data_IF_839180694472
#
_entry.id   IF_839180694472
#
_cell.length_a   1.000
_cell.length_b   1.000
_cell.length_c   1.000
_cell.angle_alpha   90.00
_cell.angle_beta   90.00
_cell.angle_gamma   90.00
#
_symmetry.space_group_name_H-M   'P 1'
#
loop_
_entity.id
_entity.type
_entity.pdbx_description
1 polymer ?
#
# COMPACT_ATOMS: atom_id res chain seq x y z
N UNK A 1 28.34 -6.75 12.41
CA UNK A 1 27.04 -6.73 12.45
C UNK A 1 26.19 -6.05 11.96
N UNK A 2 25.58 -5.73 11.16
CA UNK A 2 25.01 -4.66 10.49
C UNK A 2 23.97 -3.75 11.36
N UNK A 3 23.81 -2.60 11.25
CA UNK A 3 23.46 -1.81 12.48
C UNK A 3 22.23 -1.02 11.81
N UNK A 4 22.54 -0.30 10.40
CA UNK A 4 21.56 0.30 9.87
C UNK A 4 21.42 -0.25 8.40
N UNK A 5 19.80 -0.50 7.85
CA UNK A 5 19.83 -1.40 6.77
C UNK A 5 19.32 0.00 5.77
N UNK A 6 19.00 0.72 4.29
CA UNK A 6 18.49 0.96 3.68
C UNK A 6 17.46 0.39 3.18
N UNK A 7 16.45 0.26 3.01
CA UNK A 7 15.49 -0.41 1.84
C UNK A 7 14.89 0.49 0.95
N UNK A 8 15.27 0.07 -0.48
CA UNK A 8 14.60 0.61 -1.38
C UNK A 8 12.82 0.11 -1.92
N UNK A 9 12.22 1.20 -1.77
CA UNK A 9 10.68 0.77 -1.96
C UNK A 9 10.52 1.31 -3.36
N UNK A 10 9.77 0.36 -4.54
CA UNK A 10 9.56 0.99 -5.62
C UNK A 10 7.94 0.91 -5.71
N UNK A 11 7.53 1.72 -6.44
CA UNK A 11 5.96 1.64 -6.94
C UNK A 11 5.68 -0.05 -7.65
N UNK A 12 6.57 -0.37 -8.47
CA UNK A 12 6.74 -1.48 -9.17
C UNK A 12 6.42 -2.66 -8.16
N UNK A 13 5.59 -3.57 -9.76
CA UNK A 13 5.53 -5.13 -9.06
C UNK A 13 6.93 -5.54 -8.17
N UNK A 14 7.04 -5.74 -6.69
CA UNK A 14 7.83 -6.30 -6.28
C UNK A 14 8.54 -5.31 -5.51
N UNK A 15 8.54 -4.34 -5.37
CA UNK A 15 9.28 -3.50 -5.02
C UNK A 15 9.31 -3.28 -3.32
N UNK A 16 7.87 -3.70 -2.81
CA UNK A 16 7.80 -4.05 -1.67
C UNK A 16 8.37 -5.49 -0.89
N UNK A 17 8.18 -6.49 -1.70
CA UNK A 17 8.77 -7.50 -1.85
C UNK A 17 9.77 -7.59 -0.78
N UNK A 18 10.77 -6.61 -0.90
CA UNK A 18 11.82 -6.00 -0.30
C UNK A 18 11.37 -5.52 1.59
N UNK A 19 10.38 -5.13 2.14
CA UNK A 19 9.69 -4.88 2.75
C UNK A 19 10.05 -5.35 3.89
N UNK A 20 9.38 -7.07 3.86
CA UNK A 20 8.83 -8.36 4.40
C UNK A 20 10.57 -9.02 5.22
N UNK A 21 11.20 -9.08 3.86
CA UNK A 21 12.86 -9.62 4.48
C UNK A 21 13.67 -9.02 5.41
N UNK A 22 13.84 -7.62 4.66
CA UNK A 22 14.56 -6.50 5.39
C UNK A 22 14.11 -6.61 6.48
N UNK A 23 12.85 -6.36 6.86
CA UNK A 23 12.44 -6.10 8.33
C UNK A 23 12.31 -7.01 9.23
N UNK A 24 12.45 -8.63 8.85
CA UNK A 24 12.50 -9.31 9.21
C UNK A 24 14.14 -9.63 9.92
N UNK A 25 14.99 -9.38 8.73
CA UNK A 25 16.65 -9.37 8.99
C UNK A 25 16.92 -8.50 9.99
N UNK A 26 16.22 -6.70 10.01
CA UNK A 26 16.35 -5.86 11.47
C UNK A 26 16.13 -5.96 12.34
N UNK A 27 14.98 -6.56 12.70
CA UNK A 27 14.81 -7.67 13.97
C UNK A 27 15.28 -8.36 14.77
N UNK A 28 15.93 -9.55 13.77
CA UNK A 28 16.93 -10.28 14.13
C UNK A 28 18.23 -9.95 14.42
N UNK A 29 18.82 -8.82 13.69
CA UNK A 29 19.96 -8.48 14.11
C UNK A 29 20.08 -7.23 14.50
N UNK A 30 18.79 -6.32 15.35
CA UNK A 30 18.62 -4.60 15.91
C UNK A 30 19.10 -4.43 15.62
N UNK A 31 18.85 -4.06 13.94
CA UNK A 31 19.18 -3.06 13.53
C UNK A 31 18.00 -1.91 12.62
N UNK A 32 18.39 -0.68 12.98
CA UNK A 32 17.38 0.52 12.28
C UNK A 32 17.37 0.13 10.57
N UNK A 33 15.88 0.90 10.82
CA UNK A 33 15.60 0.42 9.08
C UNK A 33 15.53 2.09 8.14
N UNK A 34 16.16 2.49 7.27
CA UNK A 34 15.70 3.51 6.49
C UNK A 34 15.05 3.31 5.25
N UNK A 35 14.04 3.76 4.97
CA UNK A 35 13.02 3.72 4.18
C UNK A 35 13.49 4.94 2.82
N UNK A 36 13.71 4.09 1.61
CA UNK A 36 14.20 5.19 -0.09
C UNK A 36 12.66 5.06 -0.62
N UNK A 37 12.12 5.90 -0.74
CA UNK A 37 10.80 5.81 -1.88
C UNK A 37 11.20 6.57 -2.92
N UNK A 38 10.99 5.81 -3.91
CA UNK A 38 11.78 5.63 -5.67
C UNK A 38 10.52 6.48 -6.27
N UNK A 39 10.48 7.51 -6.64
CA UNK A 39 9.35 8.05 -7.84
C UNK A 39 8.15 9.22 -6.90
N UNK A 40 7.95 9.11 -5.66
CA UNK A 40 7.66 10.59 -5.31
C UNK A 40 7.93 12.28 -5.43
N UNK A 41 6.96 12.18 -6.26
CA UNK A 41 7.51 14.02 -6.72
C UNK A 41 8.02 14.72 -5.67
N UNK A 42 8.98 15.79 -5.59
CA UNK A 42 9.34 16.69 -4.61
C UNK A 42 8.31 17.69 -4.87
N UNK A 43 7.24 18.11 -4.04
CA UNK A 43 6.57 19.18 -3.33
C UNK A 43 5.64 18.93 -2.51
N UNK A 44 5.21 19.54 -1.57
CA UNK A 44 4.94 21.14 -1.56
C UNK A 44 5.21 21.46 -0.32
N UNK A 45 5.90 22.19 0.37
CA UNK A 45 6.78 23.00 1.74
C UNK A 45 5.33 23.41 1.91
N UNK A 46 4.31 23.23 2.16
CA UNK A 46 3.45 23.77 3.30
C UNK A 46 2.43 22.79 4.36
N UNK A 47 2.26 23.48 4.76
CA UNK A 47 1.41 22.79 6.41
C UNK A 47 0.47 22.54 6.35
N UNK A 48 0.19 21.20 6.85
CA UNK A 48 -1.23 20.43 6.61
C UNK A 48 -1.53 19.08 6.25
N UNK A 49 -0.89 18.85 5.25
CA UNK A 49 -1.42 17.91 3.84
C UNK A 49 -0.11 17.55 3.59
N UNK A 50 0.69 16.50 3.65
CA UNK A 50 2.01 15.85 3.28
C UNK A 50 0.90 14.52 2.93
N UNK A 51 1.42 14.53 1.44
CA UNK A 51 0.64 13.45 0.86
C UNK A 51 1.72 12.30 1.07
N UNK A 52 1.63 10.96 2.25
CA UNK A 52 2.41 10.56 3.01
C UNK A 52 2.45 8.99 2.39
N UNK A 53 1.61 8.57 1.17
CA UNK A 53 0.90 6.94 1.03
C UNK A 53 1.91 6.15 1.39
N UNK A 54 3.46 6.10 0.33
CA UNK A 54 3.56 4.75 0.77
C UNK A 54 4.87 5.07 2.06
N UNK A 55 5.08 6.44 2.82
CA UNK A 55 5.48 7.12 4.34
C UNK A 55 4.68 6.24 5.39
N UNK A 56 3.15 6.39 5.25
CA UNK A 56 2.26 5.60 6.57
C UNK A 56 2.42 4.00 5.97
N UNK A 57 2.24 3.33 4.84
CA UNK A 57 2.66 2.08 4.59
C UNK A 57 3.75 1.64 5.44
N UNK A 58 5.44 1.97 5.38
CA UNK A 58 6.55 1.66 5.31
C UNK A 58 6.33 1.61 6.70
N UNK A 59 6.25 2.96 7.81
CA UNK A 59 6.00 3.91 8.70
C UNK A 59 4.92 2.37 9.98
N UNK A 60 4.12 2.02 8.69
CA UNK A 60 3.18 1.13 9.79
C UNK A 60 3.30 0.14 9.61
N UNK A 61 4.15 -0.72 8.64
CA UNK A 61 5.16 -1.89 8.54
C UNK A 61 6.15 -1.86 9.36
N UNK A 62 6.67 -1.02 9.94
CA UNK A 62 8.05 -1.03 10.64
C UNK A 62 7.84 -0.48 12.51
N UNK A 63 6.45 0.26 12.47
CA UNK A 63 6.21 -0.10 13.79
C UNK A 63 5.49 -0.92 14.24
N UNK A 64 5.01 -1.72 13.71
CA UNK A 64 4.18 -3.21 13.76
C UNK A 64 4.98 -4.36 13.94
N UNK A 65 6.57 -3.98 13.58
CA UNK A 65 7.66 -4.86 13.67
C UNK A 65 8.40 -4.44 14.97
N UNK A 66 7.89 -3.24 15.37
CA UNK A 66 8.70 -2.21 16.76
C UNK A 66 10.08 -2.67 16.51
N UNK A 67 10.26 -1.74 15.72
CA UNK A 67 11.30 -1.17 14.21
C UNK A 67 11.68 0.17 14.61
N UNK A 68 12.80 0.57 15.03
CA UNK A 68 13.56 1.86 14.89
C UNK A 68 13.73 2.33 13.17
N UNK A 69 12.92 3.46 12.71
CA UNK A 69 12.63 3.80 11.43
C UNK A 69 12.84 5.19 11.17
N UNK A 70 13.24 5.51 9.98
CA UNK A 70 13.07 6.64 9.22
C UNK A 70 12.81 6.37 7.45
N UNK A 71 12.17 7.51 7.32
CA UNK A 71 11.56 7.64 6.14
C UNK A 71 12.58 8.89 5.45
N UNK A 72 13.52 8.39 4.61
CA UNK A 72 14.29 9.06 3.63
C UNK A 72 13.27 9.41 2.34
N UNK A 73 13.45 11.30 2.33
CA UNK A 73 12.46 11.74 0.85
C UNK A 73 13.93 11.80 0.24
N UNK A 74 13.23 11.85 -1.12
CA UNK A 74 14.70 11.97 -2.30
C UNK A 74 14.35 13.64 -2.90
N UNK A 75 15.29 14.09 -1.33
CA UNK A 75 15.33 15.56 -1.43
C UNK A 75 16.10 16.05 -0.40
N UNK A 76 17.20 16.90 -0.71
CA UNK A 76 18.42 17.46 -0.26
C UNK A 76 18.53 17.33 0.80
N UNK A 77 19.72 16.78 2.26
CA UNK A 77 20.59 16.99 3.30
C UNK A 77 20.75 19.05 3.04
N UNK A 78 20.26 19.45 4.28
CA UNK A 78 20.34 20.50 4.51
C UNK A 78 19.67 21.63 5.40
N UNK A 79 18.63 20.86 6.40
CA UNK A 79 18.37 22.07 7.96
C UNK A 79 19.66 21.81 8.59
N UNK A 80 20.71 22.53 8.90
CA UNK A 80 21.56 22.76 9.50
C UNK A 80 22.20 24.35 9.06
N UNK A 81 22.29 25.08 9.89
CA UNK A 81 22.61 25.98 9.74
C UNK A 81 24.44 26.37 10.47
N UNK A 82 25.16 26.70 9.96
CA UNK A 82 25.27 28.43 10.28
C UNK A 82 26.23 29.15 9.34
N UNK A 83 25.98 30.31 9.41
CA UNK A 83 27.50 31.38 9.37
C UNK A 83 27.64 31.81 8.00
N UNK A 84 27.73 32.69 7.87
CA UNK A 84 28.35 33.79 7.16
C UNK A 84 29.45 33.01 5.80
N UNK A 85 29.59 33.28 4.44
CA UNK A 85 31.28 33.63 4.10
C UNK A 85 30.82 32.96 2.24
N UNK A 86 31.20 33.88 1.40
CA UNK A 86 31.23 33.97 0.20
C UNK A 86 30.17 33.64 -0.94
N UNK A 87 29.93 34.82 -2.22
CA UNK A 87 29.02 34.52 -2.97
C UNK A 87 30.47 34.02 -4.45
N UNK A 88 30.70 32.56 -4.91
CA UNK A 88 31.07 31.95 -5.08
C UNK A 88 31.11 30.89 -5.80
N UNK A 89 30.35 29.89 -5.12
CA UNK A 89 30.65 28.06 -5.80
C UNK A 89 29.07 27.77 -5.91
N UNK A 90 29.70 27.68 -7.53
CA UNK A 90 28.64 26.99 -8.36
C UNK A 90 26.77 26.05 -7.71
N UNK A 91 26.41 26.36 -8.47
CA UNK A 91 25.08 25.48 -7.94
C UNK A 91 25.78 23.89 -7.79
N UNK A 92 25.36 23.26 -6.74
CA UNK A 92 25.67 21.76 -6.52
C UNK A 92 24.89 20.86 -7.45
N UNK A 93 25.68 20.47 -8.17
CA UNK A 93 25.16 19.20 -9.01
C UNK A 93 23.77 18.14 -8.42
N UNK A 94 22.41 18.17 -8.94
CA UNK A 94 22.09 17.21 -8.94
C UNK A 94 22.65 15.81 -7.71
N UNK A 95 22.31 16.26 -6.81
CA UNK A 95 22.70 15.10 -5.84
C UNK A 95 22.44 14.00 -6.44
N UNK A 96 23.46 13.09 -6.40
CA UNK A 96 23.40 11.45 -6.48
C UNK A 96 22.52 10.60 -5.36
N UNK A 97 21.28 10.47 -6.38
CA UNK A 97 19.78 9.71 -5.57
C UNK A 97 19.92 8.32 -5.98
N UNK A 98 21.17 7.87 -6.39
CA UNK A 98 21.50 6.27 -5.96
C UNK A 98 21.43 5.68 -4.97
N UNK A 99 20.68 4.53 -4.37
CA UNK A 99 20.55 3.74 -3.66
C UNK A 99 22.31 3.76 -2.87
N UNK A 100 23.35 3.68 -3.60
CA UNK A 100 24.37 3.47 -2.97
C UNK A 100 24.95 5.04 -2.30
N UNK A 101 24.69 5.64 -2.92
CA UNK A 101 25.16 7.36 -2.77
C UNK A 101 24.49 7.98 -1.31
N UNK A 102 22.95 7.23 -1.73
CA UNK A 102 22.30 7.15 -0.17
C UNK A 102 22.79 6.34 0.77
N UNK A 103 22.81 5.41 0.88
CA UNK A 103 23.75 4.60 2.18
C UNK A 103 25.04 5.30 2.42
N UNK A 104 25.80 5.64 1.63
CA UNK A 104 26.75 6.49 2.36
C UNK A 104 26.48 7.75 2.67
N UNK A 105 25.47 8.56 2.48
CA UNK A 105 25.23 9.82 3.10
C UNK A 105 24.25 9.78 4.12
N UNK A 106 23.57 8.35 4.77
CA UNK A 106 22.71 8.37 5.78
C UNK A 106 23.53 7.10 6.29
N UNK A 107 24.69 6.97 6.26
CA UNK A 107 25.29 6.00 7.24
C UNK A 107 25.15 4.25 7.14
N UNK A 108 24.12 3.79 6.53
CA UNK A 108 23.66 2.72 6.13
C UNK A 108 24.62 1.91 6.23
N UNK A 109 24.92 0.29 6.13
CA UNK A 109 25.80 -0.47 6.11
C UNK A 109 25.54 -1.80 5.29
N UNK A 110 24.31 -1.78 5.12
CA UNK A 110 23.25 -2.59 4.11
C UNK A 110 22.13 -2.37 3.27
N UNK A 111 22.68 -2.43 2.16
CA UNK A 111 20.94 -1.94 1.11
C UNK A 111 20.38 -3.23 0.67
N UNK A 112 19.06 -3.08 1.39
CA UNK A 112 18.09 -4.04 1.08
C UNK A 112 17.37 -4.07 -0.16
N UNK A 113 17.42 -4.92 -1.42
CA UNK A 113 16.30 -4.68 -2.64
C UNK A 113 15.63 -5.97 -3.27
N UNK A 114 14.32 -5.74 -3.77
CA UNK A 114 13.49 -6.53 -4.22
C UNK A 114 14.50 -7.41 -5.30
N UNK A 115 14.34 -8.92 -5.36
CA UNK A 115 15.10 -9.50 -6.48
C UNK A 115 13.75 -8.82 -7.41
N UNK A 116 14.39 -8.86 -8.79
CA UNK A 116 13.85 -8.58 -10.41
C UNK A 116 13.04 -9.15 -10.68
N UNK A 117 11.97 -8.92 -11.05
CA UNK A 117 11.03 -10.04 -11.51
C UNK A 117 11.95 -10.43 -13.15
N UNK A 118 11.09 -11.97 -13.22
CA UNK A 118 11.92 -12.76 -14.40
C UNK A 118 11.47 -11.72 -15.77
N UNK A 119 10.66 -11.27 -15.65
CA UNK A 119 10.18 -9.71 -17.24
C UNK A 119 10.25 -8.48 -16.94
N UNK A 120 11.33 -8.32 -15.66
CA UNK A 120 11.78 -6.73 -15.82
C UNK A 120 12.21 -6.32 -16.76
N UNK A 121 12.41 -5.28 -17.13
CA UNK A 121 12.81 -3.93 -18.16
C UNK A 121 14.29 -4.16 -18.33
N UNK A 122 15.09 -3.95 -19.82
CA UNK A 122 16.46 -3.96 -19.44
C UNK A 122 17.04 -2.78 -18.99
N UNK A 123 15.95 -1.50 -18.51
CA UNK A 123 16.42 -0.31 -17.55
C UNK A 123 16.36 -0.87 -16.05
N UNK A 124 15.27 -1.07 -15.63
CA UNK A 124 15.11 -2.10 -14.42
C UNK A 124 16.83 -2.97 -13.96
N UNK A 125 16.89 -3.32 -14.85
CA UNK A 125 18.13 -4.64 -14.73
C UNK A 125 19.30 -3.93 -15.26
N UNK A 126 19.46 -3.10 -15.95
CA UNK A 126 20.84 -2.32 -16.09
C UNK A 126 20.99 -1.11 -14.42
N UNK A 127 20.18 -0.98 -14.11
CA UNK A 127 20.12 0.37 -12.30
C UNK A 127 20.97 -0.87 -11.43
N UNK A 128 20.32 -2.15 -11.63
CA UNK A 128 20.40 -3.22 -10.62
C UNK A 128 21.97 -3.79 -10.53
N UNK A 129 22.20 -3.98 -12.02
CA UNK A 129 23.59 -4.14 -12.35
C UNK A 129 24.79 -3.46 -11.89
N UNK A 130 24.35 -1.80 -12.07
CA UNK A 130 24.88 -0.82 -12.04
C UNK A 130 25.42 -0.44 -10.62
N UNK A 131 24.05 -0.96 -9.67
CA UNK A 131 24.30 -0.52 -8.37
C UNK A 131 24.87 -2.16 -7.50
N UNK A 132 25.21 -3.20 -8.12
CA UNK A 132 25.49 -4.14 -7.51
C UNK A 132 27.26 -3.80 -7.82
N UNK A 133 27.48 -3.61 -8.76
CA UNK A 133 29.00 -2.93 -9.24
C UNK A 133 29.62 -2.03 -8.52
N UNK A 134 28.46 -0.77 -8.17
CA UNK A 134 29.24 0.90 -7.96
C UNK A 134 28.80 0.68 -6.72
N UNK A 135 28.42 -0.12 -5.73
CA UNK A 135 28.12 0.36 -4.37
C UNK A 135 28.97 -0.35 -3.61
N UNK A 136 29.88 0.73 -2.63
CA UNK A 136 30.30 0.65 -1.68
C UNK A 136 30.02 -0.25 -0.52
N UNK A 137 28.87 -0.23 0.05
CA UNK A 137 27.84 -0.81 0.77
C UNK A 137 27.46 -2.18 0.41
N UNK A 138 27.59 -3.63 1.23
CA UNK A 138 26.57 -4.60 0.76
C UNK A 138 25.40 -4.79 0.47
N UNK A 139 24.72 -5.13 -0.84
CA UNK A 139 23.56 -5.17 -1.25
C UNK A 139 23.02 -6.45 -0.96
N UNK A 140 22.03 -6.49 -0.20
CA UNK A 140 21.05 -7.83 -0.03
C UNK A 140 20.03 -7.77 -0.92
N UNK A 141 19.84 -8.71 -1.89
CA UNK A 141 19.11 -9.06 -2.65
C UNK A 141 17.95 -9.98 -2.09
N UNK A 142 16.65 -9.62 -2.08
CA UNK A 142 15.45 -10.39 -1.25
C UNK A 142 15.35 -11.56 -2.36
N UNK A 143 15.34 -12.92 -2.14
CA UNK A 143 14.95 -13.71 -3.53
C UNK A 143 13.53 -13.43 -3.19
N UNK A 144 12.60 -13.88 -4.33
CA UNK A 144 11.28 -14.05 -4.89
C UNK A 144 11.14 -15.71 -5.07
N UNK A 145 11.66 -16.83 -4.74
CA UNK A 145 11.31 -17.85 -4.82
C UNK A 145 10.18 -18.28 -4.00
N UNK A 146 9.03 -18.14 -4.69
CA UNK A 146 7.51 -18.33 -3.97
C UNK A 146 7.18 -19.12 -5.17
N UNK A 147 5.80 -20.00 -4.17
CA UNK A 147 5.00 -20.97 -5.23
C UNK A 147 4.26 -20.28 -5.72
N UNK A 148 4.13 -20.54 -7.34
CA UNK A 148 3.28 -19.99 -8.40
C UNK A 148 1.71 -19.73 -7.83
N UNK A 149 1.12 -20.16 -6.84
CA UNK A 149 0.13 -19.65 -6.33
C UNK A 149 -0.14 -18.78 -5.31
N UNK A 150 1.26 -18.64 -4.46
CA UNK A 150 1.76 -18.05 -3.58
C UNK A 150 2.04 -16.57 -4.50
N UNK A 151 2.80 -15.96 -5.71
CA UNK A 151 2.86 -14.96 -6.36
C UNK A 151 1.25 -14.61 -6.89
N UNK A 152 0.56 -15.34 -7.09
CA UNK A 152 -1.11 -14.84 -7.88
C UNK A 152 -1.50 -14.87 -6.57
N UNK A 153 -1.54 -14.84 -5.83
CA UNK A 153 -2.35 -14.83 -4.66
C UNK A 153 -2.16 -13.00 -4.09
N UNK A 154 -0.79 -13.14 -3.66
CA UNK A 154 -0.10 -11.68 -3.31
C UNK A 154 -0.41 -10.66 -4.26
N UNK A 155 -0.07 -11.05 -5.89
CA UNK A 155 0.06 -10.20 -7.02
C UNK A 155 -1.58 -9.48 -7.12
N UNK A 156 -2.89 -10.26 -6.69
CA UNK A 156 -4.06 -9.73 -6.72
C UNK A 156 -4.30 -9.06 -5.33
N UNK A 157 -3.56 -9.13 -4.20
CA UNK A 157 -3.59 -8.27 -2.64
C UNK A 157 -3.49 -7.36 -3.55
N UNK A 158 -1.94 -7.41 -4.12
CA UNK A 158 -1.37 -5.69 -4.11
C UNK A 158 -2.06 -4.79 -5.48
N UNK A 159 -3.03 -5.73 -6.19
CA UNK A 159 -3.33 -4.96 -7.09
C UNK A 159 -4.71 -4.28 -6.58
N UNK A 160 -5.56 -4.58 -5.58
CA UNK A 160 -6.39 -4.48 -4.88
C UNK A 160 -5.92 -2.96 -4.03
N UNK A 161 -4.60 -3.17 -3.12
CA UNK A 161 -4.22 -2.18 -2.59
C UNK A 161 -4.19 -0.47 -2.92
N UNK A 162 -3.24 -1.06 -4.34
CA UNK A 162 -2.91 0.03 -5.29
C UNK A 162 -4.23 0.68 -6.52
N UNK A 163 -5.16 0.12 -6.83
CA UNK A 163 -6.60 0.71 -7.38
C UNK A 163 -7.10 1.41 -5.61
N UNK A 164 -7.17 0.79 -4.52
CA UNK A 164 -7.54 1.50 -3.65
C UNK A 164 -7.18 3.05 -3.39
N UNK A 165 -5.09 3.04 -3.59
CA UNK A 165 -4.50 3.83 -3.21
C UNK A 165 -4.71 5.14 -4.41
N UNK A 166 -4.94 4.40 -5.92
CA UNK A 166 -5.07 5.50 -6.55
C UNK A 166 -6.06 6.05 -6.65
N UNK A 167 -7.24 5.26 -6.47
CA UNK A 167 -8.52 6.04 -6.18
C UNK A 167 -8.61 6.79 -4.89
N UNK A 168 -7.74 6.83 -3.76
CA UNK A 168 -7.86 7.93 -2.70
C UNK A 168 -6.99 9.44 -3.21
N UNK A 169 -5.59 8.89 -4.05
CA UNK A 169 -4.82 10.02 -4.56
C UNK A 169 -5.95 10.23 -5.15
N UNK A 170 -6.71 10.17 -6.47
CA UNK A 170 -7.31 10.89 -7.38
C UNK A 170 -8.38 11.78 -6.31
N UNK A 171 -9.17 11.55 -5.09
CA UNK A 171 -10.01 11.96 -4.31
C UNK A 171 -9.61 13.03 -3.82
N UNK A 172 -8.42 12.91 -3.15
CA UNK A 172 -7.43 13.91 -2.87
C UNK A 172 -6.91 15.45 -3.35
N UNK A 173 -6.86 14.92 -4.60
CA UNK A 173 -6.44 15.89 -5.69
C UNK A 173 -7.56 16.40 -5.75
N UNK A 174 -8.85 16.25 -6.24
CA UNK A 174 -9.79 16.55 -6.55
C UNK A 174 -10.34 17.51 -5.65
N UNK A 175 -10.21 17.06 -4.39
CA UNK A 175 -10.39 18.19 -3.18
C UNK A 175 -10.10 19.41 -2.84
N UNK A 176 -8.01 19.20 -3.38
CA UNK A 176 -7.45 20.29 -3.57
C UNK A 176 -7.41 21.44 -4.80
N UNK A 177 -7.48 20.62 -5.54
CA UNK A 177 -7.88 21.65 -7.06
C UNK A 177 -9.43 21.96 -7.39
N UNK A 178 -10.20 22.18 -5.97
CA UNK A 178 -11.24 23.01 -7.02
C UNK A 178 -10.91 24.45 -6.00
N UNK A 179 -10.25 25.40 -6.64
CA UNK A 179 -9.59 26.52 -6.73
C UNK A 179 -10.82 27.01 -7.78
N UNK A 180 -11.77 28.27 -7.42
CA UNK A 180 -12.19 29.16 -7.70
C UNK A 180 -12.66 29.52 -9.62
N UNK A 181 -11.72 28.67 -10.74
CA UNK A 181 -11.89 29.65 -11.83
C UNK A 181 -12.82 28.84 -13.03
N UNK A 182 -13.27 27.70 -12.13
CA UNK A 182 -14.01 26.69 -13.56
C UNK A 182 -15.28 25.98 -12.48
N UNK A 183 -15.99 26.33 -11.95
CA UNK A 183 -17.15 25.84 -11.24
C UNK A 183 -17.95 25.18 -11.42
N UNK A 184 -18.24 23.65 -11.87
CA UNK A 184 -19.52 22.75 -12.13
C UNK A 184 -20.40 23.26 -11.06
N UNK A 185 -21.87 23.11 -11.17
CA UNK A 185 -22.63 23.42 -10.44
C UNK A 185 -22.41 22.93 -9.11
N UNK A 186 -22.99 23.54 -7.37
CA UNK A 186 -22.46 22.59 -6.62
C UNK A 186 -23.36 21.28 -6.25
N UNK A 187 -23.96 20.72 -6.95
CA UNK A 187 -24.68 19.68 -7.15
C UNK A 187 -23.44 18.92 -7.99
N UNK A 188 -23.04 18.92 -8.62
CA UNK A 188 -22.55 18.26 -9.34
C UNK A 188 -21.08 17.65 -9.17
N UNK A 189 -20.12 18.56 -7.87
CA UNK A 189 -19.19 18.27 -7.50
C UNK A 189 -20.11 17.43 -6.41
N UNK A 190 -21.12 17.51 -5.72
CA UNK A 190 -21.48 16.22 -4.57
C UNK A 190 -21.92 15.09 -5.29
N UNK A 191 -22.59 15.54 -6.24
CA UNK A 191 -22.95 14.18 -7.19
C UNK A 191 -21.42 12.99 -7.46
N UNK A 192 -19.96 13.74 -8.32
CA UNK A 192 -19.08 13.09 -8.35
C UNK A 192 -18.65 13.03 -6.98
N UNK A 193 -18.19 13.54 -5.66
CA UNK A 193 -17.64 13.35 -4.39
C UNK A 193 -18.37 11.99 -4.38
N UNK A 194 -20.10 11.51 -4.31
CA UNK A 194 -20.33 10.43 -3.56
C UNK A 194 -20.51 9.43 -4.85
N UNK A 195 -20.51 9.50 -5.97
CA UNK A 195 -20.13 8.14 -6.59
C UNK A 195 -18.15 8.23 -6.56
N UNK A 196 -17.19 8.78 -6.11
CA UNK A 196 -16.14 8.54 -5.66
C UNK A 196 -16.06 7.83 -4.22
N UNK A 197 -16.55 8.33 -3.24
CA UNK A 197 -16.58 7.28 -2.23
C UNK A 197 -17.63 5.77 -1.88
N UNK A 198 -18.61 5.89 -2.74
CA UNK A 198 -19.12 4.57 -3.24
C UNK A 198 -18.20 3.53 -3.60
N UNK A 199 -17.54 4.11 -5.43
CA UNK A 199 -16.25 3.41 -6.02
C UNK A 199 -15.19 3.14 -4.47
N UNK A 200 -15.27 4.13 -3.65
CA UNK A 200 -14.07 3.43 -2.05
C UNK A 200 -14.48 2.38 -1.16
N UNK A 201 -15.90 2.64 -1.14
CA UNK A 201 -16.53 1.51 -0.21
C UNK A 201 -16.89 0.43 -0.83
N UNK A 202 -16.94 0.31 -2.31
CA UNK A 202 -16.97 -0.81 -3.17
C UNK A 202 -15.40 -1.92 -3.52
N UNK A 203 -14.22 -0.77 -3.23
CA UNK A 203 -12.70 -1.19 -3.47
C UNK A 203 -12.66 -1.98 -1.76
N UNK A 204 -13.04 -1.60 -0.62
CA UNK A 204 -13.33 -2.02 0.65
C UNK A 204 -13.49 -3.08 0.18
N UNK A 205 -15.15 -3.15 0.63
CA UNK A 205 -15.45 -4.21 0.40
C UNK A 205 -15.15 -5.52 0.05
N UNK A 206 -14.77 -5.10 -1.53
CA UNK A 206 -14.32 -5.59 -2.59
C UNK A 206 -12.82 -6.71 -1.51
N UNK A 207 -11.98 -6.10 -0.99
CA UNK A 207 -11.51 -6.07 -0.60
C UNK A 207 -11.27 -7.16 0.92
N UNK A 208 -12.29 -7.17 2.16
CA UNK A 208 -12.93 -7.42 3.22
C UNK A 208 -14.46 -8.59 3.12
N UNK A 209 -14.40 -8.88 2.20
CA UNK A 209 -15.66 -9.59 1.48
C UNK A 209 -14.90 -11.40 1.45
N UNK A 210 -15.36 -11.41 0.64
CA UNK A 210 -14.71 -13.14 -0.35
C UNK A 210 -13.30 -12.78 -1.05
N UNK A 211 -12.40 -11.73 -0.92
CA UNK A 211 -11.73 -11.97 -1.65
C UNK A 211 -10.57 -12.72 -1.07
N UNK A 212 -9.53 -12.83 -2.12
CA UNK A 212 -8.06 -13.65 -1.71
C UNK A 212 -7.72 -13.09 -0.57
N UNK A 213 -7.62 -12.24 -0.11
CA UNK A 213 -7.03 -11.15 1.07
C UNK A 213 -7.80 -11.59 2.63
N UNK A 214 -8.87 -11.51 2.19
CA UNK A 214 -10.11 -12.45 3.73
C UNK A 214 -9.65 -13.59 4.01
N UNK A 215 -9.90 -14.45 2.47
CA UNK A 215 -9.55 -15.85 2.74
C UNK A 215 -7.89 -16.24 3.15
N UNK A 216 -6.89 -14.90 2.76
CA UNK A 216 -5.93 -15.60 3.86
C UNK A 216 -5.39 -15.13 4.90
N UNK A 217 -6.17 -14.23 5.44
CA UNK A 217 -6.08 -13.62 6.59
C UNK A 217 -7.00 -14.94 7.34
N UNK A 218 -8.54 -15.45 6.90
CA UNK A 218 -8.80 -16.37 7.42
C UNK A 218 -7.92 -18.02 7.32
N UNK A 219 -6.92 -18.33 6.65
CA UNK A 219 -5.93 -19.51 6.49
C UNK A 219 -4.98 -19.21 8.04
N UNK A 220 -4.88 -18.13 7.71
CA UNK A 220 -3.44 -17.19 8.43
C UNK A 220 -3.88 -17.68 10.38
N UNK A 221 -4.93 -17.38 10.61
CA UNK A 221 -5.87 -17.58 11.59
C UNK A 221 -5.82 -19.71 12.10
N UNK A 222 -5.78 -19.67 10.99
CA UNK A 222 -6.00 -21.29 11.68
C UNK A 222 -4.56 -22.24 11.96
N UNK A 223 -3.51 -21.26 11.18
CA UNK A 223 -2.00 -21.93 11.06
C UNK A 223 -1.62 -20.80 11.86
N UNK A 224 -1.65 -19.77 12.44
CA UNK A 224 -0.72 -19.39 13.29
C UNK A 224 -1.08 -18.07 14.54
N UNK A 225 -1.16 -18.77 15.72
CA UNK A 225 -1.48 -17.55 17.13
C UNK A 225 -1.38 -16.94 17.15
N UNK A 226 0.30 -17.06 16.60
CA UNK A 226 1.19 -15.57 17.15
C UNK A 226 0.69 -14.08 16.37
N UNK A 227 -0.48 -14.55 15.22
CA UNK A 227 -0.67 -13.14 14.59
C UNK A 227 -1.93 -12.65 14.58
N UNK A 228 -2.28 -13.60 15.87
CA UNK A 228 -4.24 -13.05 16.56
C UNK A 228 -4.00 -11.83 16.51
N UNK A 229 -2.88 -10.86 17.66
CA UNK A 229 -3.31 -9.53 17.72
C UNK A 229 -3.39 -8.98 16.28
N UNK A 230 -2.41 -9.25 15.80
CA UNK A 230 -2.27 -8.41 14.63
C UNK A 230 -3.51 -8.29 13.54
N UNK A 231 -4.13 -9.68 13.17
CA UNK A 231 -5.33 -9.81 12.45
C UNK A 231 -6.13 -9.14 13.50
N UNK A 232 -6.50 -8.97 14.52
CA UNK A 232 -7.39 -8.31 15.32
C UNK A 232 -7.67 -7.31 15.21
N UNK A 233 -5.80 -6.36 15.03
CA UNK A 233 -6.02 -4.84 15.02
C UNK A 233 -6.49 -4.60 13.42
N UNK A 234 -5.86 -5.42 12.37
CA UNK A 234 -6.90 -5.43 11.12
C UNK A 234 -8.22 -5.25 11.11
N UNK A 235 -8.64 -6.26 11.92
CA UNK A 235 -10.28 -6.39 11.55
C UNK A 235 -11.15 -4.87 12.64
N UNK A 236 -10.02 -4.48 13.52
CA UNK A 236 -10.79 -2.89 14.52
C UNK A 236 -10.17 -2.08 13.29
N UNK A 237 -9.32 -1.91 12.79
CA UNK A 237 -8.78 -0.55 11.62
C UNK A 237 -10.40 -0.95 10.49
N UNK A 238 -10.42 -1.94 10.30
CA UNK A 238 -11.38 -1.83 9.22
C UNK A 238 -13.07 -1.76 9.62
N UNK A 239 -13.06 -1.86 10.78
CA UNK A 239 -14.50 -1.01 11.40
C UNK A 239 -14.57 0.38 11.33
N UNK A 240 -13.13 0.77 11.78
CA UNK A 240 -13.28 2.21 12.14
C UNK A 240 -13.17 3.07 10.52
N UNK A 241 -12.51 1.72 9.77
CA UNK A 241 -12.88 2.58 8.22
C UNK A 241 -14.05 2.61 7.95
N UNK A 242 -14.84 1.80 8.10
CA UNK A 242 -16.29 1.66 7.74
C UNK A 242 -17.31 2.80 8.21
N UNK A 243 -17.04 3.37 9.40
CA UNK A 243 -17.72 4.65 10.17
C UNK A 243 -16.69 5.59 9.63
N UNK A 244 -15.58 6.04 9.66
CA UNK A 244 -15.03 6.89 8.20
C UNK A 244 -15.73 7.32 7.30
N UNK A 245 -15.94 6.11 6.40
CA UNK A 245 -16.62 6.35 4.89
C UNK A 245 -18.00 6.79 5.15
N UNK A 246 -18.28 6.35 6.26
CA UNK A 246 -20.25 6.63 6.16
C UNK A 246 -19.84 8.40 7.18
N UNK A 247 -19.27 8.58 7.95
CA UNK A 247 -19.16 10.12 8.06
C UNK A 247 -18.32 10.76 6.80
N UNK A 248 -17.77 10.71 5.76
CA UNK A 248 -17.06 11.44 4.63
C UNK A 248 -18.77 11.58 3.55
N UNK A 249 -19.24 10.50 3.34
CA UNK A 249 -20.84 10.08 3.15
C UNK A 249 -21.59 11.54 3.54
N UNK A 250 -21.83 11.57 4.33
CA UNK A 250 -22.37 12.30 5.40
C UNK A 250 -21.73 14.10 4.81
N UNK A 251 -20.99 14.46 5.65
CA UNK A 251 -19.88 15.76 5.48
C UNK A 251 -19.82 16.44 3.23
N UNK A 252 -20.01 15.07 2.61
CA UNK A 252 -20.44 15.47 1.22
C UNK A 252 -22.06 15.79 0.87
N UNK A 253 -23.03 15.20 1.69
CA UNK A 253 -24.13 15.50 1.54
C UNK A 253 -24.69 16.83 2.47
N UNK A 254 -23.94 17.01 3.23
CA UNK A 254 -24.18 18.33 3.80
C UNK A 254 -23.81 19.68 2.55
N UNK A 255 -23.20 19.33 1.80
CA UNK A 255 -22.51 19.97 0.97
C UNK A 255 -20.76 20.09 0.73
N UNK A 256 -20.95 20.90 -0.55
CA UNK A 256 -18.99 20.85 -1.07
C UNK A 256 -19.13 22.00 -2.08
N UNK A 257 -17.63 22.90 -1.59
CA UNK A 257 -16.84 22.30 -0.73
C UNK A 257 -16.52 22.73 0.63
N UNK A 258 -15.88 21.47 1.31
CA UNK A 258 -16.03 21.53 3.16
C UNK A 258 -14.41 21.14 3.54
N UNK A 259 -13.92 22.05 4.30
CA UNK A 259 -12.66 22.27 4.99
C UNK A 259 -12.87 20.79 5.85
N UNK A 260 -14.19 20.53 6.60
CA UNK A 260 -14.59 19.44 7.21
C UNK A 260 -14.19 17.97 6.32
N UNK A 261 -15.03 18.19 4.96
CA UNK A 261 -14.61 16.77 4.27
C UNK A 261 -13.02 16.84 4.25
N UNK A 262 -12.38 17.76 3.75
CA UNK A 262 -10.84 17.24 3.46
C UNK A 262 -10.03 16.87 4.90
N UNK A 263 -10.83 17.44 5.71
CA UNK A 263 -9.79 16.97 6.89
C UNK A 263 -10.25 15.51 7.03
N UNK A 264 -11.24 15.21 7.21
CA UNK A 264 -11.93 14.02 7.50
C UNK A 264 -11.54 12.88 6.04
N UNK A 265 -10.90 13.24 4.99
CA UNK A 265 -10.61 12.21 3.88
C UNK A 265 -8.95 12.18 3.95
N UNK A 266 -8.51 13.64 4.67
CA UNK A 266 -6.89 13.00 4.72
C UNK A 266 -6.78 12.40 5.94
N UNK A 267 -7.71 12.25 6.83
CA UNK A 267 -7.36 11.26 8.37
C UNK A 267 -7.57 9.71 7.74
N UNK A 268 -9.09 9.45 6.67
CA UNK A 268 -9.32 8.68 6.19
C UNK A 268 -8.18 7.63 5.45
N UNK A 269 -7.80 8.89 4.22
CA UNK A 269 -6.82 8.19 3.72
C UNK A 269 -5.41 7.83 4.32
N UNK A 270 -4.76 8.33 5.53
CA UNK A 270 -4.01 8.04 6.35
C UNK A 270 -3.58 6.51 7.08
N UNK A 271 -5.38 6.19 7.36
CA UNK A 271 -5.96 5.08 8.17
C UNK A 271 -6.04 3.98 6.99
N UNK A 272 -6.43 4.00 5.87
CA UNK A 272 -6.19 3.17 4.72
C UNK A 272 -4.69 2.86 4.30
N UNK A 273 -3.98 3.57 4.20
CA UNK A 273 -2.35 3.50 4.10
C UNK A 273 -1.63 2.46 4.81
N UNK A 274 -1.92 3.00 6.45
CA UNK A 274 -1.68 2.34 7.48
C UNK A 274 -1.87 0.99 7.38
N UNK A 275 -3.12 0.96 7.47
CA UNK A 275 -3.72 -0.46 7.23
C UNK A 275 -3.17 -1.79 6.03
N UNK A 276 -3.06 -0.85 5.07
CA UNK A 276 -2.18 -1.27 3.82
C UNK A 276 -0.51 -1.64 4.19
N UNK A 277 -0.18 -0.81 4.68
CA UNK A 277 1.10 -1.33 5.35
C UNK A 277 1.41 -2.39 6.42
N UNK A 278 0.62 -2.22 7.22
CA UNK A 278 0.63 -3.42 8.71
C UNK A 278 0.21 -4.80 7.66
N UNK A 279 -0.92 -5.04 6.59
CA UNK A 279 -0.95 -6.25 5.87
C UNK A 279 0.52 -6.07 4.75
N UNK A 280 0.77 -5.98 4.36
CA UNK A 280 2.18 -5.77 3.47
C UNK A 280 3.26 -6.15 4.59
N UNK A 281 3.59 -5.81 5.48
CA UNK A 281 4.80 -5.15 6.11
C UNK A 281 4.97 -6.53 7.36
N UNK A 282 3.10 -6.90 8.07
CA UNK A 282 3.38 -8.15 8.91
C UNK A 282 3.19 -9.15 8.40
N UNK A 283 1.45 -9.48 8.00
CA UNK A 283 0.51 -9.96 7.08
C UNK A 283 0.92 -11.09 6.32
N UNK A 284 1.30 -10.46 5.36
CA UNK A 284 1.90 -10.91 4.11
C UNK A 284 3.22 -11.59 4.23
N UNK A 285 4.24 -11.79 5.13
CA UNK A 285 5.33 -11.62 5.55
C UNK A 285 5.57 -13.32 6.16
N UNK A 286 4.16 -13.27 7.32
CA UNK A 286 3.61 -14.17 8.04
C UNK A 286 2.90 -15.16 7.57
N UNK A 287 2.32 -14.98 6.15
CA UNK A 287 1.30 -15.63 5.39
C UNK A 287 2.46 -16.67 4.81
N UNK A 288 4.00 -15.68 4.10
CA UNK A 288 4.43 -16.64 3.20
C UNK A 288 5.46 -17.60 4.23
N UNK A 289 5.13 -17.16 5.50
CA UNK A 289 6.59 -18.71 6.85
C UNK A 289 5.31 -19.39 6.92
N UNK A 290 4.10 -19.24 7.28
CA UNK A 290 2.93 -20.10 8.10
C UNK A 290 1.82 -20.99 6.86
N UNK A 291 1.87 -20.27 5.58
CA UNK A 291 0.80 -20.88 4.85
C UNK A 291 1.86 -21.87 3.63
N UNK A 292 1.63 -23.37 3.86
CA UNK A 292 1.85 -24.39 2.78
C UNK A 292 1.49 -24.58 1.37
N UNK A 293 2.39 -24.91 0.48
CA UNK A 293 1.65 -25.29 -0.86
C UNK A 293 0.28 -25.19 -0.81
N UNK A 294 -0.49 -26.26 -0.55
CA UNK A 294 -2.06 -26.16 -0.45
C UNK A 294 -2.95 -25.41 0.27
N UNK A 295 -2.32 -24.51 1.10
CA UNK A 295 -3.16 -23.29 1.44
C UNK A 295 -2.87 -22.21 0.02
N UNK A 296 -1.90 -22.28 0.14
CA UNK A 296 -1.71 -20.70 -1.44
C UNK A 296 -2.44 -21.33 -2.27
N UNK A 297 -2.61 -23.37 -3.04
CA UNK A 297 -3.33 -23.35 -4.18
C UNK A 297 -5.08 -23.47 -3.63
N UNK A 298 -5.21 -23.92 -2.09
CA UNK A 298 -6.71 -23.48 -2.39
C UNK A 298 -6.96 -21.93 -2.08
N UNK A 299 -6.22 -20.57 -1.87
CA UNK A 299 -6.48 -19.16 -2.04
C UNK A 299 -6.37 -19.02 -3.30
N UNK A 300 -5.42 -19.77 -4.65
CA UNK A 300 -5.47 -19.34 -5.82
C UNK A 300 -6.83 -19.46 -6.75
N UNK A 301 -7.63 -20.67 -6.28
CA UNK A 301 -8.78 -21.10 -6.80
C UNK A 301 -9.47 -20.11 -6.70
N UNK A 302 -10.17 -19.55 -7.63
CA UNK A 302 -11.58 -18.56 -7.37
C UNK A 302 -12.43 -18.96 -6.19
N UNK A 303 -13.01 -18.21 -5.65
CA UNK A 303 -14.15 -18.61 -4.62
C UNK A 303 -15.55 -19.17 -5.65
N UNK A 304 -15.76 -20.33 -5.15
CA UNK A 304 -16.99 -20.73 -5.98
C UNK A 304 -18.33 -19.88 -6.04
N UNK A 305 -18.08 -19.13 -6.92
CA UNK A 305 -19.84 -18.30 -7.58
C UNK A 305 -20.77 -19.33 -6.49
N UNK A 306 -21.38 -18.40 -5.27
CA UNK A 306 -22.41 -19.09 -4.98
C UNK A 306 -23.64 -18.87 -6.00
N UNK A 307 -24.41 -19.68 -6.06
CA UNK A 307 -25.67 -20.09 -7.32
C UNK A 307 -26.06 -18.83 -7.23
N UNK A 308 -26.26 -18.25 -8.28
CA UNK A 308 -26.68 -17.14 -8.55
C UNK A 308 -28.17 -17.22 -8.35
N UNK A 309 -29.26 -16.58 -7.55
CA UNK A 309 -30.40 -16.63 -7.40
C UNK A 309 -30.91 -16.59 -8.06
N UNK A 310 -31.82 -18.70 -7.93
CA UNK A 310 -32.92 -18.86 -8.81
C UNK A 310 -33.78 -17.91 -8.62
N UNK A 311 -34.24 -16.77 -10.16
CA UNK A 311 -35.46 -16.59 -9.80
C UNK A 311 -36.39 -17.26 -9.83
N UNK A 312 -37.14 -17.63 -8.43
CA UNK A 312 -38.33 -18.21 -8.80
C UNK A 312 -39.31 -17.72 -9.65
N UNK A 313 -39.98 -18.48 -10.25
CA UNK A 313 -41.26 -18.27 -11.29
C UNK A 313 -41.19 -18.32 -12.73
N UNK A 314 -41.26 -19.86 -13.21
CA UNK A 314 -42.55 -20.37 -14.45
C UNK A 314 -41.70 -21.87 -15.14
N UNK A 315 -42.62 -22.84 -13.97
CA UNK A 315 -42.86 -23.79 -14.43
C UNK A 315 -44.31 -24.16 -13.66
N UNK A 316 -45.13 -23.97 -14.06
CA UNK A 316 -46.49 -24.35 -13.53
C UNK A 316 -46.92 -25.55 -14.03
N UNK A 317 -47.30 -26.80 -14.31
CA UNK A 317 -47.26 -27.69 -14.52
C UNK A 317 -49.04 -27.70 -14.98
N UNK A 318 -49.25 -27.45 -16.15
CA UNK A 318 -50.32 -27.56 -16.99
C UNK A 318 -50.18 -29.25 -17.18
N UNK A 319 -51.55 -29.79 -16.76
CA UNK A 319 -52.10 -30.86 -17.54
C UNK A 319 -53.36 -31.60 -16.16
N UNK A 320 -54.42 -30.74 -16.43
CA UNK A 320 -55.52 -31.97 -17.09
C UNK A 320 -55.77 -33.09 -15.36
N UNK A 321 -57.30 -32.80 -14.64
CA UNK A 321 -58.15 -34.03 -15.14
C UNK A 321 -59.63 -33.40 -14.81
N UNK A 322 -60.36 -33.81 -15.46
CA UNK A 322 -61.95 -33.83 -15.56
C UNK A 322 -62.81 -33.03 -16.76
N UNK A 323 -62.70 -34.17 -17.66
CA UNK A 323 -64.13 -35.15 -17.78
C UNK A 323 -64.98 -34.71 -18.66
N UNK A 324 -65.60 -35.13 -19.91
CA UNK A 324 -67.11 -35.67 -20.06
C UNK A 324 -67.53 -34.45 -20.89
N UNK A 325 -67.83 -34.29 -22.14
CA UNK A 325 -68.49 -34.99 -23.21
C UNK A 325 -68.49 -35.17 -24.48
#
# INVERSE_FOLDING_TARGET
MYRHLLVTVDGMPGGIDAIGPALELARAVGARVTFVLTGATPDSRLSGARMPEHGAKVEAAARAQGLSHAIAGAGHPGAGHPGAGHPGAGYPAAADTSPGALAGALDCDLIGVAALPHDADAGAAAQRRLLLETSSVPVLVCPARHAPAETRVMARCLAAHRALGERLTALMMASEGSTAATRPTADADADAARAALASLAALQNARFGTSAEARLCAALRRRAESTAAELDELDRQRRRDAHALDALARLAADGLPSAAFDAALAVYARGAFEQMGRMEGVIFPAARRYLGDADWNELDTPPASGPAATTPGADEPDDAEHASD
#
